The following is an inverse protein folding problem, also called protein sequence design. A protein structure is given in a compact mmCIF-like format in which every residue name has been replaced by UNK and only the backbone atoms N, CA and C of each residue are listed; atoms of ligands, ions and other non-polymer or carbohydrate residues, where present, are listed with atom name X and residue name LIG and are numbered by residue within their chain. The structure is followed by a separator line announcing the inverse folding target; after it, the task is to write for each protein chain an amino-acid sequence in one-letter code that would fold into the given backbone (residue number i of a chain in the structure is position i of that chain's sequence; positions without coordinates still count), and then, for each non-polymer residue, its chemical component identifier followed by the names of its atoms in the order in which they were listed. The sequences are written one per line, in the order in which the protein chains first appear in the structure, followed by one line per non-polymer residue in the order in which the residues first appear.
data_IF_797012376262
#
_entry.id   IF_797012376262
#
_cell.length_a   1.000
_cell.length_b   1.000
_cell.length_c   1.000
_cell.angle_alpha   90.00
_cell.angle_beta   90.00
_cell.angle_gamma   90.00
#
_symmetry.space_group_name_H-M   'P 1'
#
loop_
_entity.id
_entity.type
_entity.pdbx_description
1 polymer ?
#
# COMPACT_ATOMS: atom_id res chain seq x y z
N UNK A 1 -0.91 0.51 3.86
CA UNK A 1 0.60 0.99 3.81
C UNK A 1 1.55 0.67 5.28
N UNK A 2 1.70 -0.48 5.88
CA UNK A 2 2.00 -0.60 6.84
C UNK A 2 3.73 -1.01 6.68
N UNK A 3 4.23 -0.31 7.21
CA UNK A 3 6.09 0.26 7.50
C UNK A 3 6.39 0.62 6.30
N UNK A 4 5.42 1.19 5.16
CA UNK A 4 5.72 2.20 4.25
C UNK A 4 5.88 1.07 2.83
N UNK A 5 5.26 -0.43 3.41
CA UNK A 5 5.70 -1.36 2.09
C UNK A 5 5.41 -0.93 0.44
N UNK A 6 3.58 -0.09 0.77
CA UNK A 6 3.14 0.11 -0.64
C UNK A 6 4.33 1.25 -1.23
N UNK A 7 4.34 1.68 -0.96
CA UNK A 7 5.16 3.48 -1.00
C UNK A 7 6.32 3.40 -1.87
N UNK A 8 7.38 2.31 -1.67
CA UNK A 8 8.43 2.01 -2.01
C UNK A 8 8.94 0.97 -2.63
N UNK A 9 10.15 0.84 -2.83
CA UNK A 9 10.76 -0.44 -3.27
C UNK A 9 10.76 -1.48 -2.24
N UNK A 10 10.49 -2.85 -2.34
CA UNK A 10 10.59 -3.74 -1.38
C UNK A 10 11.44 -3.34 -0.48
N UNK A 11 13.18 -3.45 -1.18
CA UNK A 11 14.10 -3.30 -0.23
C UNK A 11 14.12 -2.12 0.26
N UNK A 12 14.61 -2.05 1.47
CA UNK A 12 15.13 -0.75 2.49
C UNK A 12 16.13 -1.02 2.49
N UNK A 13 17.02 0.43 3.06
CA UNK A 13 18.25 0.88 3.41
C UNK A 13 17.85 1.73 4.54
N UNK A 14 16.86 2.01 5.14
CA UNK A 14 16.81 3.00 6.36
C UNK A 14 16.68 2.06 7.63
N UNK A 15 17.59 2.85 8.44
CA UNK A 15 17.99 2.25 9.72
C UNK A 15 16.40 1.50 10.50
N UNK A 16 15.53 2.57 10.29
CA UNK A 16 14.29 1.55 10.88
C UNK A 16 13.86 0.31 9.97
N UNK A 17 14.16 -0.03 8.83
CA UNK A 17 13.85 -1.11 8.22
C UNK A 17 14.89 -1.98 8.20
N UNK A 18 16.01 -1.89 8.73
CA UNK A 18 17.23 -3.04 9.42
C UNK A 18 16.96 -3.44 10.55
N UNK A 19 16.11 -2.24 11.46
CA UNK A 19 15.92 -2.53 13.08
C UNK A 19 14.86 -2.91 13.73
N UNK A 20 13.69 -2.69 12.61
CA UNK A 20 12.59 -2.50 13.25
C UNK A 20 11.87 -4.27 13.36
N UNK A 21 12.34 -5.05 14.31
CA UNK A 21 11.77 -6.40 14.43
C UNK A 21 10.46 -6.59 14.70
N UNK A 22 9.19 -5.37 15.22
CA UNK A 22 8.40 -5.94 15.37
C UNK A 22 7.53 -5.76 14.15
N UNK A 23 8.22 -4.85 13.04
CA UNK A 23 7.50 -5.21 11.43
C UNK A 23 7.78 -6.46 10.67
N UNK A 24 8.86 -6.78 11.19
CA UNK A 24 9.13 -8.22 10.67
C UNK A 24 8.20 -9.44 11.22
N UNK A 25 8.17 -9.46 12.42
CA UNK A 25 7.16 -10.58 12.88
C UNK A 25 5.72 -10.09 12.53
N UNK A 26 5.03 -8.95 11.94
CA UNK A 26 3.94 -8.77 12.21
C UNK A 26 3.27 -8.87 10.03
N UNK A 27 4.20 -8.74 9.59
CA UNK A 27 3.86 -8.29 8.18
C UNK A 27 4.63 -9.58 7.48
N UNK A 28 5.82 -10.03 7.99
CA UNK A 28 6.64 -11.34 6.79
C UNK A 28 6.22 -12.38 6.90
N UNK A 29 5.20 -12.77 7.67
CA UNK A 29 4.52 -14.43 7.74
C UNK A 29 3.68 -14.60 5.92
N UNK A 30 3.45 -13.46 5.40
CA UNK A 30 3.25 -13.70 4.21
C UNK A 30 3.74 -12.83 2.91
N UNK A 31 5.18 -12.61 3.18
CA UNK A 31 5.93 -11.60 2.50
C UNK A 31 5.39 -11.69 1.16
N UNK A 32 5.53 -13.06 0.57
CA UNK A 32 5.63 -13.63 -0.92
C UNK A 32 4.38 -12.92 -2.02
N UNK A 33 3.36 -13.12 -1.00
CA UNK A 33 2.17 -12.57 -1.59
C UNK A 33 2.06 -10.95 -1.29
N UNK A 34 2.48 -10.62 -0.05
CA UNK A 34 2.64 -9.17 -0.46
C UNK A 34 3.46 -8.58 -1.47
N UNK A 35 4.57 -9.03 -1.52
CA UNK A 35 5.68 -8.93 -3.07
C UNK A 35 4.87 -8.47 -4.09
N UNK A 36 4.06 -9.65 -4.56
CA UNK A 36 2.96 -9.87 -5.97
C UNK A 36 1.99 -8.21 -5.53
N UNK A 37 1.22 -7.81 -4.45
CA UNK A 37 0.81 -6.85 -4.17
C UNK A 37 1.05 -5.56 -4.87
N UNK A 38 2.61 -5.09 -4.00
CA UNK A 38 2.99 -4.26 -3.81
C UNK A 38 3.76 -4.17 -5.91
N UNK A 39 4.87 -5.26 -6.52
CA UNK A 39 4.42 -4.69 -7.49
C UNK A 39 3.51 -4.33 -8.06
N UNK A 40 2.08 -4.68 -8.34
CA UNK A 40 0.86 -4.55 -9.16
C UNK A 40 0.79 -3.44 -8.74
N UNK A 41 0.73 -2.57 -7.83
CA UNK A 41 0.79 -1.30 -7.46
C UNK A 41 1.86 -0.22 -7.96
N UNK A 42 2.81 -0.86 -8.04
CA UNK A 42 3.90 -0.61 -9.20
C UNK A 42 3.97 0.05 -10.50
N UNK A 43 3.51 -1.46 -10.86
CA UNK A 43 3.15 -1.28 -12.64
C UNK A 43 2.21 -0.27 -12.73
N UNK A 44 0.81 -0.58 -11.91
CA UNK A 44 -0.05 0.42 -11.91
C UNK A 44 0.17 1.78 -12.11
N UNK A 45 0.56 2.38 -10.71
CA UNK A 45 1.56 4.07 -10.75
C UNK A 45 2.11 4.02 -11.78
N UNK A 46 3.03 3.23 -12.74
CA UNK A 46 4.06 3.53 -13.54
C UNK A 46 2.87 3.45 -14.88
N UNK A 47 2.02 2.84 -14.96
CA UNK A 47 1.39 2.92 -16.31
C UNK A 47 0.25 3.91 -16.44
N UNK A 48 -0.67 4.62 -15.15
CA UNK A 48 -1.29 5.59 -15.06
C UNK A 48 -0.54 7.34 -14.71
N UNK A 49 1.16 7.11 -14.73
CA UNK A 49 2.43 7.60 -14.36
C UNK A 49 1.69 8.58 -12.85
N UNK A 50 1.52 8.41 -12.20
CA UNK A 50 1.34 8.60 -10.93
C UNK A 50 1.67 8.09 -9.66
N UNK A 51 1.91 8.15 -8.48
CA UNK A 51 2.62 7.60 -7.47
C UNK A 51 2.37 6.54 -6.99
N UNK A 52 3.02 5.37 -6.14
CA UNK A 52 2.33 4.73 -5.57
C UNK A 52 2.02 4.82 -4.45
N UNK A 53 1.89 5.99 -3.22
CA UNK A 53 1.37 6.46 -2.57
C UNK A 53 -0.30 6.96 -3.02
N UNK A 54 -0.06 7.20 -4.25
CA UNK A 54 -2.29 7.48 -4.83
C UNK A 54 -2.32 6.47 -4.94
N UNK A 55 -1.59 5.40 -5.83
CA UNK A 55 -2.68 4.29 -6.20
C UNK A 55 -3.09 3.26 -5.04
N UNK A 56 -2.35 3.34 -4.10
CA UNK A 56 -2.77 2.74 -2.66
C UNK A 56 -3.85 3.60 -2.15
N UNK A 57 -3.92 4.88 -1.93
CA UNK A 57 -4.86 5.55 -1.75
C UNK A 57 -6.14 5.61 -2.03
N UNK A 58 -5.85 5.66 -3.35
CA UNK A 58 -7.22 5.55 -4.10
C UNK A 58 -8.04 4.05 -4.55
N UNK A 59 -7.40 3.19 -4.21
CA UNK A 59 -8.03 1.73 -3.70
C UNK A 59 -8.94 2.00 -2.94
N UNK A 60 -9.08 2.10 -1.78
CA UNK A 60 -9.63 2.16 -0.77
C UNK A 60 -10.98 3.08 -0.65
N UNK A 61 -10.34 4.00 -1.51
CA UNK A 61 -11.63 4.94 -1.86
C UNK A 61 -12.58 4.29 -2.93
N UNK A 62 -12.13 3.65 -3.52
CA UNK A 62 -12.99 2.74 -4.28
C UNK A 62 -14.02 1.55 -3.68
N UNK A 63 -13.94 1.40 -2.18
CA UNK A 63 -14.67 0.57 -1.52
C UNK A 63 -15.50 0.57 -0.79
N UNK A 64 -17.01 0.03 -1.21
CA UNK A 64 -18.07 1.18 -0.63
C UNK A 64 -18.23 0.54 0.86
N UNK A 65 -17.53 -0.57 1.48
CA UNK A 65 -17.10 -0.52 2.88
C UNK A 65 -16.38 0.79 3.59
N UNK A 66 -15.18 1.11 2.75
CA UNK A 66 -14.68 2.19 3.48
C UNK A 66 -14.73 3.28 2.94
N UNK A 67 -15.04 4.36 4.72
CA UNK A 67 -15.51 5.55 4.93
C UNK A 67 -14.42 6.89 4.50
N UNK A 68 -13.49 6.56 5.02
CA UNK A 68 -12.66 7.27 4.28
C UNK A 68 -11.21 6.51 5.13
N UNK A 69 -10.00 6.29 4.05
CA UNK A 69 -8.37 6.19 4.62
C UNK A 69 -8.30 7.25 6.09
N UNK A 70 -7.30 6.80 6.43
CA UNK A 70 -6.05 7.90 7.54
C UNK A 70 -5.13 7.78 7.13
N UNK A 71 -4.11 8.91 6.96
CA UNK A 71 -2.85 8.99 6.63
C UNK A 71 -2.06 9.39 7.63
N UNK A 72 -1.25 8.91 7.94
CA UNK A 72 -0.04 9.75 8.98
C UNK A 72 0.87 10.27 7.99
N UNK A 73 1.22 11.50 8.20
CA UNK A 73 2.33 12.54 7.65
C UNK A 73 2.79 13.06 8.48
N UNK A 74 4.62 13.03 8.11
CA UNK A 74 5.40 13.63 8.70
C UNK A 74 5.89 14.78 8.25
N UNK A 75 6.13 14.74 6.86
CA UNK A 75 6.11 15.95 5.67
C UNK A 75 4.61 16.77 4.89
N UNK A 76 5.22 18.08 4.58
CA UNK A 76 3.65 18.74 3.92
C UNK A 76 3.93 17.70 2.37
N UNK A 77 4.88 17.12 1.70
CA UNK A 77 4.30 16.57 0.77
C UNK A 77 3.53 15.51 1.04
N UNK A 78 3.58 14.29 1.91
CA UNK A 78 3.02 13.40 1.58
C UNK A 78 1.49 13.42 2.08
N UNK A 79 1.13 15.09 2.38
CA UNK A 79 -0.35 15.10 2.61
C UNK A 79 -0.71 16.24 0.84
N UNK A 80 -0.24 16.27 0.21
CA UNK A 80 0.09 16.83 -1.05
C UNK A 80 -0.29 15.48 -2.09
N UNK A 81 0.71 14.64 -1.95
CA UNK A 81 0.38 13.19 -2.71
C UNK A 81 -0.74 12.22 -2.09
N UNK A 82 -1.47 12.37 -0.86
CA UNK A 82 -2.38 11.65 -0.85
C UNK A 82 -3.80 12.63 -0.84
N UNK A 83 -3.85 13.64 -0.95
CA UNK A 83 -4.84 15.00 -1.94
C UNK A 83 -5.05 14.24 -3.09
N UNK A 84 -4.06 14.07 -3.88
CA UNK A 84 -3.94 13.84 -5.42
C UNK A 84 -4.08 12.72 -5.53
N UNK A 85 -4.70 11.57 -4.60
CA UNK A 85 -5.29 10.22 -4.77
C UNK A 85 -6.55 10.33 -5.17
N UNK A 86 -7.19 11.39 -4.49
CA UNK A 86 -9.06 11.63 -5.36
C UNK A 86 -9.01 11.82 -6.50
N UNK A 87 -7.65 12.09 -7.29
CA UNK A 87 -7.82 12.53 -8.81
C UNK A 87 -7.23 11.12 -9.50
N UNK A 88 -7.32 10.19 -8.75
CA UNK A 88 -7.14 8.84 -9.44
C UNK A 88 -8.38 7.79 -9.56
N UNK A 89 -8.52 7.98 -10.87
CA UNK A 89 -9.54 7.01 -11.72
C UNK A 89 -8.98 5.15 -11.66
N UNK A 90 -9.42 4.56 -10.80
CA UNK A 90 -9.90 3.58 -10.73
C UNK A 90 -10.85 2.13 -11.84
N UNK A 91 -10.61 1.84 -13.26
CA UNK A 91 -11.12 0.73 -13.65
C UNK A 91 -11.79 0.10 -13.25
N UNK A 92 -12.74 -1.22 -13.21
CA UNK A 92 -12.81 -2.35 -12.78
C UNK A 92 -11.77 -3.16 -12.90
N UNK A 93 -11.34 -3.48 -14.17
CA UNK A 93 -9.88 -4.07 -14.47
C UNK A 93 -8.58 -3.89 -13.34
N UNK A 94 -8.60 -2.36 -13.25
CA UNK A 94 -7.76 -2.16 -12.35
C UNK A 94 -7.61 -2.23 -10.71
N UNK A 95 -9.19 -2.14 -10.63
CA UNK A 95 -9.18 -3.45 -9.19
C UNK A 95 -9.32 -4.60 -8.82
N UNK A 96 -9.90 -5.19 -10.08
CA UNK A 96 -9.86 -6.88 -10.10
C UNK A 96 -8.21 -6.65 -9.98
N UNK A 97 -7.35 -6.25 -10.65
CA UNK A 97 -5.49 -6.55 -11.28
C UNK A 97 -5.32 -6.48 -9.66
N UNK A 98 -5.68 -5.05 -8.41
CA UNK A 98 -5.16 -5.09 -7.39
C UNK A 98 -5.42 -6.09 -6.29
N UNK A 99 -6.26 -7.21 -7.27
CA UNK A 99 -6.93 -7.87 -5.91
C UNK A 99 -6.95 -9.39 -6.01
N UNK A 100 -6.41 -9.77 -7.05
CA UNK A 100 -6.06 -10.79 -7.62
C UNK A 100 -5.50 -11.21 -6.79
N UNK A 101 -4.29 -11.22 -6.47
CA UNK A 101 -3.41 -11.81 -5.68
C UNK A 101 -3.65 -12.02 -4.27
N UNK A 102 -4.63 -11.36 -3.86
CA UNK A 102 -4.63 -10.85 -2.37
C UNK A 102 -5.43 -12.46 -1.23
N UNK A 103 -4.51 -12.60 -0.51
CA UNK A 103 -4.68 -13.60 0.56
C UNK A 103 -4.71 -13.11 1.81
N UNK A 104 -6.11 -13.99 2.46
CA UNK A 104 -6.35 -13.46 4.06
C UNK A 104 -5.04 -13.92 4.39
N UNK A 105 -4.82 -12.70 5.56
CA UNK A 105 -3.79 -12.81 6.60
C UNK A 105 -4.26 -13.53 8.00
N UNK A 106 -3.25 -14.18 8.55
CA UNK A 106 -3.58 -14.94 9.82
C UNK A 106 -3.45 -13.36 11.12
N UNK A 107 -4.27 -13.92 11.85
CA UNK A 107 -4.50 -12.77 12.79
C UNK A 107 -3.34 -12.74 13.36
N UNK A 108 -2.42 -11.11 13.86
CA UNK A 108 -1.26 -11.13 14.43
C UNK A 108 -1.67 -10.10 15.54
N UNK A 109 -0.99 -10.29 16.94
CA UNK A 109 -1.58 -9.84 18.06
C UNK A 109 -2.02 -10.53 19.01
N UNK A 110 -2.67 -9.47 19.76
CA UNK A 110 -3.33 -10.14 21.22
C UNK A 110 -4.61 -10.50 20.63
N UNK A 111 -5.05 -11.80 21.06
CA UNK A 111 -6.15 -12.87 20.92
C UNK A 111 -7.22 -12.48 22.21
#
# INVERSE_FOLDING_TARGET
MAAGRLTRDWQGDTLRFKTDKESIVKYDGNEQVDHLIVDCVAALAKEKNVTRTQIALAWPLHQPQVAAPIIGATKITHLEEAIQAFDVELTKEDLKFLEEEYTPHKVVGAL
#
